data_IF_095476337553
#
_entry.id   IF_095476337553
#
_cell.length_a   1.000
_cell.length_b   1.000
_cell.length_c   1.000
_cell.angle_alpha   90.00
_cell.angle_beta   90.00
_cell.angle_gamma   90.00
#
_symmetry.space_group_name_H-M   'P 1'
#
loop_
_entity.id
_entity.type
_entity.pdbx_description
1 polymer ?
#
# COMPACT_ATOMS: atom_id res chain seq x y z
N UNK A 1 5.56 2.02 -12.75
CA UNK A 1 5.76 1.67 -11.18
C UNK A 1 4.43 1.44 -10.62
N UNK A 2 4.48 0.72 -9.40
CA UNK A 2 3.66 0.66 -8.98
C UNK A 2 3.69 0.63 -6.99
N UNK A 3 2.92 1.43 -6.79
CA UNK A 3 2.75 1.35 -4.49
C UNK A 3 1.62 0.32 -4.63
N UNK A 4 1.48 -0.28 -3.51
CA UNK A 4 0.77 -1.23 -2.80
C UNK A 4 0.63 -0.95 -1.51
N UNK A 5 -0.74 -1.46 -1.10
CA UNK A 5 -1.01 -2.23 0.63
C UNK A 5 -1.60 -2.64 0.43
N UNK A 6 -1.89 -3.56 1.26
CA UNK A 6 -2.51 -4.81 1.86
C UNK A 6 -3.32 -4.88 3.33
N UNK A 7 -4.94 -4.51 3.50
CA UNK A 7 -4.84 -4.46 4.99
C UNK A 7 -5.54 -5.86 5.31
N UNK A 8 -5.28 -6.62 6.24
CA UNK A 8 -5.65 -8.42 7.08
C UNK A 8 -6.60 -7.90 8.21
N UNK A 9 -7.30 -9.12 8.36
CA UNK A 9 -7.85 -8.67 9.94
C UNK A 9 -6.98 -8.90 10.84
N UNK A 10 -6.66 -7.83 12.38
CA UNK A 10 -6.22 -8.04 12.80
C UNK A 10 -5.42 -8.91 14.06
N UNK A 11 -6.70 -9.95 13.95
CA UNK A 11 -6.81 -11.57 14.96
C UNK A 11 -6.37 -12.61 14.16
N UNK A 12 -6.05 -12.06 12.61
CA UNK A 12 -5.91 -13.10 11.30
C UNK A 12 -5.32 -12.82 10.28
N UNK A 13 -4.04 -12.43 10.27
CA UNK A 13 -3.08 -11.77 8.93
C UNK A 13 -3.46 -12.91 7.55
N UNK A 14 -4.10 -14.10 7.96
CA UNK A 14 -4.15 -14.56 6.92
C UNK A 14 -5.65 -14.71 6.04
N UNK A 15 -6.60 -13.40 6.53
CA UNK A 15 -7.81 -12.83 6.23
C UNK A 15 -7.54 -11.85 5.70
N UNK A 16 -7.32 -11.41 4.36
CA UNK A 16 -6.89 -10.16 3.59
C UNK A 16 -8.67 -9.65 3.54
N UNK A 17 -8.60 -8.26 3.95
CA UNK A 17 -9.66 -7.47 3.72
C UNK A 17 -9.48 -6.50 2.12
N UNK A 18 -8.34 -5.84 2.13
CA UNK A 18 -8.37 -4.85 1.22
C UNK A 18 -6.81 -5.33 0.60
N UNK A 19 -7.07 -5.09 -0.75
CA UNK A 19 -5.79 -4.72 -1.49
C UNK A 19 -5.90 -3.04 -2.13
N UNK A 20 -5.09 -2.01 -1.77
CA UNK A 20 -4.91 -1.39 -2.66
C UNK A 20 -3.88 -1.09 -2.94
N UNK A 21 -3.68 -0.65 -4.41
CA UNK A 21 -2.29 -0.03 -4.91
C UNK A 21 -2.87 1.16 -5.98
N UNK A 22 -1.47 1.68 -6.43
CA UNK A 22 -1.58 3.01 -7.39
C UNK A 22 -0.33 2.83 -8.43
N UNK A 23 -0.98 3.06 -9.70
CA UNK A 23 -0.11 3.37 -10.65
C UNK A 23 0.30 4.29 -11.58
N UNK A 24 1.66 4.74 -11.59
CA UNK A 24 2.39 6.02 -11.78
C UNK A 24 3.69 5.50 -12.78
N UNK A 25 3.50 6.59 -13.92
CA UNK A 25 4.93 6.28 -14.58
C UNK A 25 5.64 6.83 -14.49
N UNK A 26 6.96 6.23 -14.65
CA UNK A 26 8.16 6.98 -14.39
C UNK A 26 8.74 8.06 -15.41
N UNK A 27 8.13 7.87 -16.63
CA UNK A 27 8.18 9.32 -17.19
C UNK A 27 7.76 10.61 -16.72
N UNK A 28 6.56 10.63 -16.12
CA UNK A 28 6.03 11.76 -15.38
C UNK A 28 5.05 11.16 -14.00
N UNK A 29 5.68 11.26 -12.72
CA UNK A 29 5.08 10.54 -11.73
C UNK A 29 3.98 11.09 -11.03
N UNK A 30 4.25 12.00 -11.55
CA UNK A 30 3.22 13.65 -10.65
C UNK A 30 1.93 12.98 -11.73
N UNK A 31 1.59 13.27 -12.90
CA UNK A 31 1.06 13.67 -13.49
C UNK A 31 0.02 12.50 -13.73
N UNK A 32 -0.21 11.27 -13.42
CA UNK A 32 -0.75 9.81 -14.09
C UNK A 32 -0.87 9.13 -13.04
N UNK A 33 -1.31 9.51 -12.05
CA UNK A 33 -1.87 8.60 -10.92
C UNK A 33 -3.02 7.77 -11.08
N UNK A 34 -3.33 6.42 -11.13
CA UNK A 34 -4.39 5.77 -11.26
C UNK A 34 -4.23 5.05 -9.84
N UNK A 35 -5.36 5.00 -9.38
CA UNK A 35 -5.48 4.32 -7.68
C UNK A 35 -6.60 3.65 -7.61
N UNK A 36 -5.77 2.31 -7.14
CA UNK A 36 -7.68 1.20 -6.75
C UNK A 36 -7.58 0.66 -5.66
N UNK A 37 -8.86 0.55 -4.90
CA UNK A 37 -8.86 0.00 -3.91
C UNK A 37 -10.10 -0.63 -4.06
N UNK A 38 -10.09 -2.38 -3.97
CA UNK A 38 -10.29 -3.74 -3.55
C UNK A 38 -11.36 -3.78 -2.37
N UNK A 39 -12.07 -3.93 -1.91
CA UNK A 39 -12.52 -5.08 -1.20
C UNK A 39 -13.21 -6.17 -0.94
N UNK A 40 -12.92 -7.14 -0.21
CA UNK A 40 -12.38 -8.28 -0.19
C UNK A 40 -13.93 -8.79 -0.09
N UNK A 41 -14.91 -9.53 -0.82
CA UNK A 41 -16.63 -9.74 -0.42
C UNK A 41 -16.66 -10.84 0.63
N UNK A 42 -15.74 -11.81 0.40
CA UNK A 42 -15.75 -13.54 1.62
C UNK A 42 -15.78 -12.63 2.92
N UNK A 43 -14.49 -11.71 3.22
CA UNK A 43 -13.96 -11.31 4.33
C UNK A 43 -14.55 -10.30 4.93
N UNK A 44 -15.89 -9.73 3.99
CA UNK A 44 -16.66 -8.25 4.69
C UNK A 44 -16.94 -8.27 5.96
N UNK A 45 -17.61 -9.81 6.67
CA UNK A 45 -18.03 -9.89 7.86
C UNK A 45 -16.52 -9.58 8.98
N UNK A 46 -15.55 -9.40 9.04
CA UNK A 46 -14.23 -9.08 9.55
C UNK A 46 -14.38 -8.01 9.77
N UNK A 47 -14.12 -7.42 10.94
CA UNK A 47 -14.22 -5.96 11.02
C UNK A 47 -12.85 -5.70 12.38
N UNK A 48 -11.78 -4.89 11.91
CA UNK A 48 -11.03 -4.19 12.82
C UNK A 48 -11.24 -3.10 13.72
N UNK A 49 -10.98 -3.35 15.11
CA UNK A 49 -11.40 -2.30 15.86
C UNK A 49 -10.72 -2.16 17.23
N UNK A 50 -9.92 -2.89 17.00
CA UNK A 50 -8.82 -3.14 18.73
C UNK A 50 -7.98 -2.10 18.23
N UNK A 51 -6.83 -2.57 17.63
CA UNK A 51 -5.84 -2.12 16.77
C UNK A 51 -5.35 -0.93 15.95
N UNK A 52 -6.33 -1.44 15.29
CA UNK A 52 -6.34 -0.73 13.79
C UNK A 52 -7.72 0.05 13.46
N UNK A 53 -7.92 1.29 13.09
CA UNK A 53 -9.49 1.21 12.53
C UNK A 53 -9.74 0.79 11.61
N UNK A 54 -11.22 0.34 11.31
CA UNK A 54 -11.60 0.16 10.19
C UNK A 54 -12.04 0.89 8.85
N UNK A 55 -11.15 1.18 8.41
CA UNK A 55 -11.65 2.61 7.07
C UNK A 55 -11.86 2.07 5.98
N UNK A 56 -11.95 1.02 5.69
CA UNK A 56 -12.30 0.16 4.15
C UNK A 56 -13.35 1.10 3.49
N UNK A 57 -14.08 1.65 4.09
CA UNK A 57 -15.01 2.74 3.17
C UNK A 57 -14.86 4.27 2.86
N UNK A 58 -13.81 4.77 3.33
CA UNK A 58 -13.10 5.81 3.52
C UNK A 58 -11.96 6.43 2.31
N UNK A 59 -11.74 5.41 0.94
CA UNK A 59 -11.07 5.70 -0.20
C UNK A 59 -11.61 6.86 -0.08
N UNK A 60 -10.77 7.43 -0.53
CA UNK A 60 -10.77 9.07 -1.44
C UNK A 60 -9.79 9.51 -3.06
N UNK A 61 -9.16 8.26 -2.97
CA UNK A 61 -8.59 8.72 -4.22
C UNK A 61 -9.37 7.85 -6.01
N UNK A 62 -9.92 7.52 -5.40
CA UNK A 62 -11.07 6.71 -6.86
C UNK A 62 -12.55 6.42 -5.81
N UNK A 63 -12.73 5.34 -6.31
CA UNK A 63 -14.04 4.18 -6.17
C UNK A 63 -13.87 2.89 -5.71
N UNK A 64 -13.94 2.54 -4.61
CA UNK A 64 -13.49 1.14 -4.26
C UNK A 64 -14.45 0.05 -5.00
N UNK A 65 -14.08 -0.87 -5.25
CA UNK A 65 -14.34 -2.00 -6.24
C UNK A 65 -14.66 -3.38 -4.88
N UNK A 66 -15.80 -3.75 -4.69
CA UNK A 66 -16.20 -4.79 -4.36
C UNK A 66 -16.17 -6.29 -5.07
N UNK A 67 -15.02 -7.40 -4.28
CA UNK A 67 -14.76 -8.22 -5.26
C UNK A 67 -14.30 -9.72 -4.32
N UNK A 68 -14.67 -10.63 -4.94
CA UNK A 68 -13.88 -11.70 -4.43
C UNK A 68 -12.27 -11.77 -4.49
N UNK A 69 -11.50 -12.32 -3.18
CA UNK A 69 -10.48 -12.64 -3.13
C UNK A 69 -9.55 -12.90 -4.75
N UNK A 70 -10.90 -14.06 -5.09
CA UNK A 70 -10.10 -14.72 -6.62
C UNK A 70 -9.74 -13.34 -7.68
N UNK A 71 -11.08 -12.52 -7.35
CA UNK A 71 -11.47 -11.37 -8.82
C UNK A 71 -9.93 -10.01 -8.37
N UNK A 72 -10.41 -9.77 -7.08
CA UNK A 72 -9.06 -9.23 -7.09
C UNK A 72 -7.58 -9.24 -7.27
N UNK A 73 -7.25 -10.65 -6.86
CA UNK A 73 -5.67 -11.20 -6.98
C UNK A 73 -5.23 -11.41 -8.86
N UNK A 74 -6.44 -11.58 -9.27
CA UNK A 74 -6.62 -11.57 -11.00
C UNK A 74 -6.06 -10.44 -11.24
N UNK A 75 -6.72 -8.92 -10.86
CA UNK A 75 -6.66 -7.68 -11.25
C UNK A 75 -5.13 -7.04 -10.79
N UNK A 76 -5.02 -7.25 -9.71
CA UNK A 76 -3.78 -6.84 -8.88
C UNK A 76 -2.67 -7.27 -9.40
N UNK A 77 -2.28 -8.65 -9.68
CA UNK A 77 -1.47 -9.19 -10.69
C UNK A 77 -1.27 -9.05 -11.69
N UNK A 78 -2.08 -8.42 -12.75
CA UNK A 78 -2.46 -7.77 -14.14
C UNK A 78 -1.04 -6.67 -13.65
N UNK A 79 -1.47 -5.77 -12.41
CA UNK A 79 -1.10 -4.38 -12.98
C UNK A 79 0.65 -4.44 -12.43
N UNK A 80 0.76 -6.11 -11.63
CA UNK A 80 2.24 -6.20 -11.34
C UNK A 80 3.00 -6.68 -12.38
N UNK A 81 2.43 -7.55 -13.20
CA UNK A 81 3.17 -7.71 -14.45
C UNK A 81 3.93 -6.85 -15.17
N UNK A 82 2.76 -5.21 -15.24
CA UNK A 82 2.98 -4.65 -16.38
C UNK A 82 3.94 -3.20 -15.95
N UNK A 83 4.18 -3.51 -13.94
CA UNK A 83 4.77 -2.85 -13.59
C UNK A 83 6.45 -3.08 -13.54
N UNK A 84 7.45 -1.83 -13.55
CA UNK A 84 9.06 -2.41 -13.84
C UNK A 84 9.22 -2.69 -12.51
N UNK A 85 8.86 -1.95 -11.47
CA UNK A 85 9.32 -2.25 -9.89
C UNK A 85 7.73 -1.84 -8.83
N UNK A 86 8.02 -2.76 -7.74
CA UNK A 86 6.85 -2.46 -6.73
C UNK A 86 7.82 -1.88 -5.52
N UNK A 87 6.61 -0.70 -5.35
CA UNK A 87 6.81 0.14 -3.87
C UNK A 87 6.08 -0.24 -2.62
N UNK A 88 6.67 -0.56 -1.55
CA UNK A 88 5.77 -0.64 0.11
C UNK A 88 5.98 0.58 0.85
N UNK A 89 5.17 0.12 1.89
CA UNK A 89 5.65 0.94 3.49
C UNK A 89 6.00 -0.43 3.79
N UNK A 90 6.94 -0.69 5.02
CA UNK A 90 7.51 -2.13 5.72
C UNK A 90 6.55 -3.27 5.37
N UNK A 91 6.79 -3.40 3.58
CA UNK A 91 5.92 -4.29 2.97
C UNK A 91 6.30 -5.60 2.99
N UNK A 92 7.70 -6.47 4.20
CA UNK A 92 7.53 -7.57 4.32
C UNK A 92 6.21 -7.90 4.78
N UNK A 93 5.59 -7.78 5.35
CA UNK A 93 4.07 -7.82 5.95
C UNK A 93 3.21 -8.33 4.81
N UNK A 94 2.93 -7.11 4.24
CA UNK A 94 2.20 -7.28 2.67
C UNK A 94 2.52 -8.34 1.99
N UNK A 95 3.62 -8.77 1.56
CA UNK A 95 4.36 -9.94 0.56
C UNK A 95 3.91 -11.43 1.66
N UNK A 96 4.19 -11.27 2.91
CA UNK A 96 3.50 -12.38 3.37
C UNK A 96 2.14 -12.59 3.49
N UNK A 97 1.32 -11.79 3.43
CA UNK A 97 -0.21 -11.86 3.40
C UNK A 97 -0.68 -12.26 2.22
N UNK A 98 -0.04 -11.45 1.17
CA UNK A 98 -0.30 -11.51 -0.36
C UNK A 98 0.19 -13.42 -0.94
N UNK A 99 1.60 -13.41 0.02
CA UNK A 99 1.72 -14.90 -0.64
C UNK A 99 0.67 -16.27 0.00
N UNK A 100 0.53 -15.63 1.52
CA UNK A 100 -0.70 -16.27 2.19
C UNK A 100 -2.36 -17.17 1.38
N UNK A 101 -2.06 -15.98 0.46
CA UNK A 101 -3.54 -16.19 -0.67
C UNK A 101 -3.23 -16.73 -2.20
N UNK A 102 -1.77 -17.01 -1.70
CA UNK A 102 -0.99 -17.43 -3.06
C UNK A 102 -1.15 -16.41 -4.79
N UNK A 103 -0.72 -15.21 -3.75
CA UNK A 103 -0.33 -14.08 -4.93
C UNK A 103 1.24 -14.29 -4.62
N UNK A 104 2.17 -14.75 -5.65
CA UNK A 104 3.28 -14.37 -5.84
C UNK A 104 3.85 -12.90 -6.59
N UNK A 105 5.13 -12.39 -5.50
CA UNK A 105 5.54 -11.24 -6.19
C UNK A 105 6.95 -11.48 -6.68
N UNK A 106 7.38 -12.74 -6.71
CA UNK A 106 9.12 -13.50 -7.32
C UNK A 106 9.28 -12.33 -9.07
N UNK A 107 10.38 -12.29 -8.69
CA UNK A 107 11.03 -11.80 -10.14
C UNK A 107 10.96 -10.33 -9.99
N UNK A 108 9.82 -9.46 -9.28
CA UNK A 108 9.61 -8.17 -8.81
C UNK A 108 10.80 -7.57 -8.33
N UNK A 109 11.56 -6.45 -8.62
CA UNK A 109 12.09 -5.88 -7.84
C UNK A 109 10.80 -4.64 -6.89
N UNK A 110 11.38 -4.45 -5.19
CA UNK A 110 10.97 -3.81 -4.50
C UNK A 110 11.33 -2.78 -3.98
N UNK A 111 11.02 -1.35 -3.72
CA UNK A 111 11.56 -0.48 -2.82
C UNK A 111 10.73 -0.60 -1.53
N UNK A 112 11.01 -0.59 -0.62
CA UNK A 112 10.63 -0.30 0.96
C UNK A 112 10.91 1.27 0.95
N UNK A 113 9.75 2.08 1.23
CA UNK A 113 9.99 3.89 1.56
C UNK A 113 10.52 3.25 3.66
N UNK A 114 10.07 2.65 3.97
CA UNK A 114 10.82 2.73 5.48
C UNK A 114 12.06 2.23 5.04
N UNK A 115 12.85 1.34 4.47
CA UNK A 115 14.44 1.26 4.40
C UNK A 115 14.93 2.41 4.08
N UNK A 116 14.14 2.89 2.51
CA UNK A 116 14.74 4.23 1.78
C UNK A 116 14.98 5.52 3.38
N UNK A 117 13.70 5.44 3.65
CA UNK A 117 13.62 6.27 4.85
C UNK A 117 14.79 6.36 5.76
N UNK A 118 15.05 5.34 6.27
CA UNK A 118 16.20 4.60 7.40
C UNK A 118 17.52 5.22 6.60
N UNK A 119 17.84 5.03 5.58
CA UNK A 119 19.20 5.31 4.72
C UNK A 119 19.42 6.16 4.91
N UNK A 120 18.81 7.54 4.13
CA UNK A 120 18.28 8.69 3.30
C UNK A 120 18.12 9.38 4.37
N UNK A 121 17.53 9.38 5.44
CA UNK A 121 17.24 10.49 6.59
C UNK A 121 17.52 10.31 8.37
N UNK A 122 18.07 9.37 8.64
CA UNK A 122 18.60 8.97 9.87
C UNK A 122 20.29 8.47 10.09
N UNK A 123 20.71 8.36 10.73
CA UNK A 123 22.07 7.67 10.97
C UNK A 123 21.81 7.19 11.66
N UNK A 124 20.79 6.60 12.35
CA UNK A 124 20.52 5.14 13.34
C UNK A 124 19.33 4.56 13.08
N UNK A 125 18.78 3.31 13.67
CA UNK A 125 18.07 2.15 13.46
C UNK A 125 16.57 2.36 13.39
N UNK A 126 15.95 3.76 13.93
CA UNK A 126 14.76 4.01 14.07
C UNK A 126 13.72 3.50 12.80
N UNK A 127 12.97 2.88 12.86
CA UNK A 127 11.68 2.50 11.94
C UNK A 127 10.50 3.24 12.66
N UNK A 128 10.35 3.70 11.37
CA UNK A 128 9.29 4.85 11.24
C UNK A 128 7.95 4.55 10.46
N UNK A 129 6.69 4.29 11.10
CA UNK A 129 5.62 4.19 10.21
C UNK A 129 5.01 5.47 9.32
N UNK A 130 4.34 5.20 8.26
CA UNK A 130 3.64 6.11 6.97
C UNK A 130 3.71 7.20 7.59
N UNK A 131 2.47 6.96 8.50
CA UNK A 131 2.30 8.70 8.98
C UNK A 131 3.24 9.76 9.75
N UNK A 132 4.26 9.10 10.65
CA UNK A 132 5.14 9.67 10.83
C UNK A 132 6.35 10.46 9.87
N UNK A 133 6.45 9.51 8.65
CA UNK A 133 7.11 9.86 7.63
C UNK A 133 6.78 11.28 6.92
N UNK A 134 5.35 11.05 6.29
CA UNK A 134 4.44 12.00 6.05
C UNK A 134 4.95 13.37 6.51
N UNK A 135 4.13 13.00 7.68
CA UNK A 135 4.77 14.64 8.94
C UNK A 135 5.81 15.20 8.98
N UNK A 136 7.14 14.02 8.70
CA UNK A 136 8.60 14.70 9.24
C UNK A 136 8.82 15.17 7.60
N UNK A 137 8.02 14.67 6.04
CA UNK A 137 8.97 15.40 5.19
C UNK A 137 7.29 16.41 4.47
N UNK A 138 6.49 17.04 5.85
CA UNK A 138 5.81 17.82 5.41
C UNK A 138 5.09 17.33 4.17
N UNK A 139 4.41 16.02 3.62
CA UNK A 139 3.70 15.34 2.62
C UNK A 139 1.96 15.72 3.24
N UNK A 140 1.14 16.71 2.52
CA UNK A 140 -0.22 16.46 3.14
C UNK A 140 -0.80 14.93 2.98
N UNK A 141 -1.34 14.89 4.31
CA UNK A 141 -1.84 13.81 4.42
C UNK A 141 -3.32 13.95 5.23
N UNK A 142 -4.52 13.10 5.16
CA UNK A 142 -5.55 12.79 6.34
C UNK A 142 -5.46 11.90 7.11
N UNK A 143 -5.17 11.79 8.10
CA UNK A 143 -4.95 10.84 9.25
C UNK A 143 -6.14 10.20 9.26
N UNK A 144 -7.13 10.79 9.62
CA UNK A 144 -8.38 9.92 9.27
C UNK A 144 -8.63 9.03 8.33
N UNK A 145 -8.24 8.85 7.26
CA UNK A 145 -8.49 7.89 6.26
C UNK A 145 -7.06 7.06 6.02
N UNK A 146 -6.27 7.19 6.58
CA UNK A 146 -5.31 6.08 7.26
C UNK A 146 -5.78 4.58 7.46
N UNK A 147 -4.99 4.12 7.07
CA UNK A 147 -5.73 2.86 7.48
C UNK A 147 -6.75 1.75 5.87
N UNK A 148 -6.84 2.70 5.46
CA UNK A 148 -7.48 1.72 4.21
C UNK A 148 -6.49 1.72 3.05
N UNK A 149 -6.54 0.57 2.48
CA UNK A 149 -5.10 -0.22 1.76
C UNK A 149 -5.15 0.85 0.52
N UNK A 150 -5.74 1.40 -0.11
CA UNK A 150 -5.85 2.41 -1.43
C UNK A 150 -5.77 3.63 -1.19
N UNK A 151 -5.52 4.37 0.07
CA UNK A 151 -5.58 5.33 0.65
C UNK A 151 -3.60 5.63 1.10
N UNK A 152 -3.92 4.18 1.46
CA UNK A 152 -1.93 4.28 2.00
C UNK A 152 -1.15 3.68 1.04
N UNK A 153 -1.45 3.15 -0.01
CA UNK A 153 -0.57 3.07 -1.69
C UNK A 153 -0.74 4.62 -1.77
N UNK A 154 -1.66 5.59 -1.65
CA UNK A 154 -1.12 6.40 -2.50
C UNK A 154 -0.42 7.28 -1.90
N UNK A 155 -0.04 7.14 -0.35
CA UNK A 155 0.73 8.03 0.45
C UNK A 155 2.16 7.64 0.34
N UNK A 156 1.92 5.98 0.11
CA UNK A 156 3.73 5.51 -0.18
C UNK A 156 4.02 5.79 -1.36
N UNK A 157 3.72 6.28 -2.44
CA UNK A 157 3.44 6.68 -3.93
C UNK A 157 4.31 7.93 -3.53
N UNK A 158 3.77 8.91 -3.08
CA UNK A 158 4.00 10.04 -2.13
C UNK A 158 5.44 10.47 -1.64
N UNK A 159 5.56 9.25 -0.32
CA UNK A 159 6.66 9.21 0.12
C UNK A 159 7.53 8.76 -0.32
N UNK A 160 7.45 8.10 -1.27
CA UNK A 160 8.60 7.21 -1.99
C UNK A 160 9.52 8.21 -2.83
N UNK A 161 8.15 9.09 -4.08
CA UNK A 161 8.61 10.15 -4.74
C UNK A 161 9.31 11.25 -3.96
N UNK A 162 8.96 11.82 -3.04
CA UNK A 162 9.84 12.58 -1.73
C UNK A 162 11.09 12.37 -1.32
N UNK A 163 11.16 10.97 -0.87
CA UNK A 163 12.23 10.44 -0.62
C UNK A 163 13.80 10.38 -1.94
N UNK A 164 12.68 10.12 -3.36
CA UNK A 164 13.81 9.99 -4.27
C UNK A 164 13.94 11.17 -4.92
N UNK A 165 13.78 12.43 -4.38
CA UNK A 165 13.89 13.79 -4.78
C UNK A 165 15.66 14.11 -3.44
N UNK A 166 15.46 13.13 -2.54
CA UNK A 166 16.79 13.47 -1.80
C UNK A 166 18.17 12.85 -2.13
N UNK A 167 17.93 12.22 -3.35
CA UNK A 167 19.09 11.07 -4.27
C UNK A 167 19.86 12.01 -4.76
#
# INVERSE_FOLDING_TARGET
MMAFDVETYENDFSVILEIGFVVSSLARPEDSKEAFHFIITENSHFVNREYVPDNRDKFEFGTSERMSLKEAAAKFMQHIRDADFLVTHSGAHDEAYLASAGISLEGKHMFDTQLLALALLTSGTAVFGLKRLLSDLAIPFDEDILHNGGNDAVYTMKLFLALTKKI
#
